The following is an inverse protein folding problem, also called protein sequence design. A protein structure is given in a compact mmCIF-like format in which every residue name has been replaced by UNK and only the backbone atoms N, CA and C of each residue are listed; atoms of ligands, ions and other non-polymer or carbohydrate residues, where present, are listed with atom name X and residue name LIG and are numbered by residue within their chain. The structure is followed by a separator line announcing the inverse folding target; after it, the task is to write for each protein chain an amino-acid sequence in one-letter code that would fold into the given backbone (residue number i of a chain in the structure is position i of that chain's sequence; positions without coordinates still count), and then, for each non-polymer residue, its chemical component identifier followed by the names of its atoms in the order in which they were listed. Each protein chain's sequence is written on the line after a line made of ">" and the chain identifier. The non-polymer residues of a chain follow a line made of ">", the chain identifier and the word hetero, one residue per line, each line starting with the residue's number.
data_IF_558763928749
#
_entry.id   IF_558763928749
#
_cell.length_a   1.000
_cell.length_b   1.000
_cell.length_c   1.000
_cell.angle_alpha   90.00
_cell.angle_beta   90.00
_cell.angle_gamma   90.00
#
_symmetry.space_group_name_H-M   'P 1'
#
loop_
_entity.id
_entity.type
_entity.pdbx_description
1 polymer ?
#
# COMPACT_ATOMS: atom_id res chain seq x y z
N UNK A 1 -9.06 -58.50 -21.86
CA UNK A 1 -9.34 -57.40 -20.57
C UNK A 1 -8.69 -56.07 -21.21
N UNK A 2 -9.33 -55.27 -21.64
CA UNK A 2 -8.97 -53.61 -21.91
C UNK A 2 -9.27 -52.87 -20.90
N UNK A 3 -7.92 -52.09 -20.79
CA UNK A 3 -7.52 -51.18 -20.04
C UNK A 3 -7.81 -49.79 -20.28
N UNK A 4 -9.27 -49.22 -20.12
CA UNK A 4 -9.94 -47.97 -19.86
C UNK A 4 -8.96 -47.43 -19.06
N UNK A 5 -8.18 -46.11 -19.95
CA UNK A 5 -7.70 -45.02 -19.15
C UNK A 5 -8.70 -43.75 -19.36
N UNK A 6 -9.23 -43.93 -18.08
CA UNK A 6 -10.29 -42.87 -17.65
C UNK A 6 -9.17 -41.47 -17.80
N UNK A 7 -9.08 -40.71 -18.90
CA UNK A 7 -8.90 -39.63 -19.18
C UNK A 7 -9.42 -38.37 -18.06
N UNK A 8 -8.78 -38.35 -16.77
CA UNK A 8 -9.02 -37.15 -16.05
C UNK A 8 -9.24 -36.16 -16.16
N UNK A 9 -10.22 -35.28 -17.01
CA UNK A 9 -10.59 -33.88 -17.23
C UNK A 9 -10.09 -33.38 -15.98
N UNK A 10 -8.87 -32.21 -15.69
CA UNK A 10 -8.32 -31.57 -14.87
C UNK A 10 -9.39 -29.94 -15.63
N UNK A 11 -10.18 -29.93 -14.81
CA UNK A 11 -10.69 -28.87 -15.48
C UNK A 11 -9.77 -27.62 -14.58
N UNK A 12 -8.93 -27.15 -15.01
CA UNK A 12 -8.22 -26.36 -14.47
C UNK A 12 -9.20 -25.04 -14.80
N UNK A 13 -9.69 -24.49 -13.86
CA UNK A 13 -10.72 -23.15 -13.87
C UNK A 13 -10.10 -22.22 -14.23
N UNK A 14 -10.30 -21.74 -15.37
CA UNK A 14 -9.44 -20.61 -16.09
C UNK A 14 -10.31 -19.79 -14.75
N UNK A 15 -8.87 -18.97 -13.89
CA UNK A 15 -9.00 -18.07 -13.70
C UNK A 15 -9.04 -16.95 -14.23
N UNK A 16 -10.11 -16.18 -14.12
CA UNK A 16 -10.62 -15.11 -15.51
C UNK A 16 -9.63 -14.25 -14.35
N UNK A 17 -8.61 -14.25 -15.11
CA UNK A 17 -8.09 -12.34 -14.68
C UNK A 17 -9.18 -11.50 -14.71
N UNK A 18 -10.21 -11.15 -14.16
CA UNK A 18 -10.99 -10.23 -13.96
C UNK A 18 -10.10 -8.91 -13.60
N UNK A 19 -10.09 -7.97 -14.76
CA UNK A 19 -9.46 -6.63 -13.86
C UNK A 19 -10.07 -5.85 -13.08
N UNK A 20 -9.08 -5.40 -12.69
CA UNK A 20 -9.42 -5.09 -10.78
C UNK A 20 -10.26 -3.84 -11.17
N UNK A 21 -11.73 -3.69 -11.28
CA UNK A 21 -13.02 -2.58 -11.05
C UNK A 21 -13.79 -3.00 -10.04
N UNK A 22 -13.58 -4.43 -8.92
CA UNK A 22 -14.43 -4.11 -8.46
C UNK A 22 -14.09 -3.49 -7.03
N UNK A 23 -15.31 -3.12 -6.51
CA UNK A 23 -15.18 -2.64 -4.47
C UNK A 23 -14.71 -3.30 -3.92
N UNK A 24 -14.59 -4.35 -4.10
CA UNK A 24 -14.04 -5.50 -2.89
C UNK A 24 -12.04 -5.11 -3.46
N UNK A 25 -11.94 -5.16 -4.54
CA UNK A 25 -10.53 -4.77 -5.20
C UNK A 25 -10.05 -3.19 -4.88
N UNK A 26 -11.07 -2.70 -5.22
CA UNK A 26 -10.48 -1.43 -4.33
C UNK A 26 -10.64 -0.82 -3.03
N UNK A 27 -11.30 -1.64 -2.13
CA UNK A 27 -11.60 -1.78 -0.48
C UNK A 27 -10.07 -2.61 0.15
N UNK A 28 -9.59 -3.39 -0.85
CA UNK A 28 -8.89 -4.44 -0.45
C UNK A 28 -7.17 -3.58 -0.75
N UNK A 29 -6.98 -2.63 -2.06
CA UNK A 29 -6.24 -1.82 -2.15
C UNK A 29 -5.95 -0.54 -1.43
N UNK A 30 -6.92 -0.19 -1.39
CA UNK A 30 -7.17 0.95 0.02
C UNK A 30 -6.40 0.77 1.29
N UNK A 31 -7.37 -0.45 1.73
CA UNK A 31 -6.86 -1.15 3.12
C UNK A 31 -4.77 -1.59 3.09
N UNK A 32 -4.26 -1.47 2.00
CA UNK A 32 -2.95 -1.65 1.56
C UNK A 32 -1.77 -0.46 1.79
N UNK A 33 -2.76 0.88 0.36
CA UNK A 33 -2.26 2.19 0.75
C UNK A 33 -2.31 2.61 2.31
N UNK A 34 -3.16 2.74 3.33
CA UNK A 34 -3.17 3.03 4.15
C UNK A 34 -1.96 2.38 5.09
N UNK A 35 -2.35 1.16 5.43
CA UNK A 35 -1.15 0.53 6.23
C UNK A 35 0.55 0.72 5.74
N UNK A 36 0.62 1.02 4.24
CA UNK A 36 2.24 1.53 3.75
C UNK A 36 2.38 2.93 4.29
N UNK A 37 1.46 3.28 4.42
CA UNK A 37 1.88 5.25 4.33
C UNK A 37 1.73 5.36 5.94
N UNK A 38 1.29 4.20 6.83
CA UNK A 38 1.47 4.33 8.15
C UNK A 38 2.85 3.53 8.74
N UNK A 39 3.55 3.17 7.74
CA UNK A 39 4.83 2.62 7.66
C UNK A 39 6.25 3.04 7.45
N UNK A 40 6.14 3.57 6.09
CA UNK A 40 6.52 5.13 6.09
C UNK A 40 6.48 6.20 7.30
N UNK A 41 5.43 6.45 7.76
CA UNK A 41 5.63 7.36 8.56
C UNK A 41 6.26 7.38 10.44
N UNK A 42 6.28 5.74 9.96
CA UNK A 42 7.08 5.17 11.48
C UNK A 42 8.61 5.28 10.85
N UNK A 43 8.96 4.91 9.39
CA UNK A 43 10.30 4.75 9.01
C UNK A 43 10.35 5.77 9.25
N UNK A 44 9.96 7.06 8.75
CA UNK A 44 10.51 8.49 8.78
C UNK A 44 10.61 9.13 10.22
N UNK A 45 9.96 8.76 11.26
CA UNK A 45 10.04 9.37 12.95
C UNK A 45 11.37 8.56 13.42
N UNK A 46 11.09 6.96 13.03
CA UNK A 46 13.09 6.76 13.87
C UNK A 46 13.62 7.07 12.59
N UNK A 47 13.74 7.48 11.03
CA UNK A 47 15.23 8.37 10.62
C UNK A 47 15.47 9.46 11.06
N UNK A 48 14.53 10.51 11.72
CA UNK A 48 14.40 11.70 12.17
C UNK A 48 15.60 11.50 13.46
N UNK A 49 14.77 10.72 14.65
CA UNK A 49 15.31 10.05 15.83
C UNK A 49 17.01 9.95 15.16
N UNK A 50 17.10 8.83 14.62
CA UNK A 50 18.65 8.41 14.42
C UNK A 50 19.39 9.96 13.74
N UNK A 51 19.14 10.64 12.99
CA UNK A 51 19.63 11.60 12.33
C UNK A 51 19.77 12.97 13.41
N UNK A 52 18.97 13.04 14.49
CA UNK A 52 19.52 13.92 15.23
C UNK A 52 20.61 13.48 16.39
N UNK A 53 20.45 12.12 16.46
CA UNK A 53 22.08 11.49 16.94
C UNK A 53 23.23 11.89 16.25
N UNK A 54 23.38 12.18 14.96
CA UNK A 54 24.43 12.20 14.39
C UNK A 54 25.09 13.41 14.82
N UNK A 55 26.59 13.36 14.34
CA UNK A 55 27.44 14.55 14.94
C UNK A 55 27.14 15.53 13.67
N UNK A 56 26.81 15.13 12.30
CA UNK A 56 27.02 15.77 11.34
C UNK A 56 25.60 16.54 11.39
N UNK A 57 24.21 16.75 12.05
CA UNK A 57 23.25 17.39 12.36
C UNK A 57 23.50 18.28 13.62
N UNK A 58 24.38 17.78 14.43
CA UNK A 58 24.41 18.50 15.35
C UNK A 58 25.76 19.76 15.34
N UNK A 59 26.20 20.19 13.76
CA UNK A 59 27.26 20.86 13.48
C UNK A 59 27.00 21.94 13.23
N UNK A 60 25.76 22.33 13.14
CA UNK A 60 25.02 23.17 12.90
C UNK A 60 23.69 23.87 13.28
N UNK A 61 23.19 25.04 13.87
CA UNK A 61 21.85 25.58 13.57
C UNK A 61 20.97 25.51 12.44
N UNK A 62 21.61 25.94 11.42
CA UNK A 62 21.15 25.44 10.02
C UNK A 62 21.30 24.37 9.27
N UNK A 63 21.92 23.88 9.75
CA UNK A 63 21.94 22.08 8.98
C UNK A 63 20.82 21.39 10.11
N UNK A 64 20.38 21.79 11.66
CA UNK A 64 19.19 21.25 12.46
C UNK A 64 18.15 21.56 11.57
N UNK A 65 17.95 22.97 11.21
CA UNK A 65 16.69 23.14 10.61
C UNK A 65 16.57 22.87 9.33
N UNK A 66 17.78 22.92 8.49
CA UNK A 66 17.27 21.97 7.44
C UNK A 66 17.28 20.73 7.35
N UNK A 67 17.29 19.66 8.10
CA UNK A 67 16.48 18.38 8.48
C UNK A 67 15.48 18.07 9.22
N UNK A 68 15.09 19.50 10.05
CA UNK A 68 13.88 19.21 10.80
C UNK A 68 12.76 19.49 9.63
N UNK A 69 13.15 21.11 8.82
CA UNK A 69 12.01 21.01 7.86
C UNK A 69 11.73 19.89 6.18
N UNK A 70 12.90 18.89 6.54
CA UNK A 70 12.90 18.15 5.33
C UNK A 70 11.92 17.04 5.88
N UNK A 71 12.39 16.48 7.27
CA UNK A 71 11.05 15.36 7.46
C UNK A 71 10.28 15.88 7.89
N UNK A 72 9.85 16.95 8.27
CA UNK A 72 8.63 17.76 8.50
C UNK A 72 7.52 17.31 7.18
N UNK A 73 8.29 18.17 5.63
CA UNK A 73 7.60 18.01 4.63
C UNK A 73 7.26 16.90 4.46
N UNK A 74 8.45 15.54 4.45
CA UNK A 74 8.02 14.39 4.40
C UNK A 74 6.98 13.62 5.41
N UNK A 75 6.26 13.74 5.99
CA UNK A 75 5.65 13.41 7.36
C UNK A 75 3.93 14.37 6.87
N UNK A 76 3.88 15.62 6.22
CA UNK A 76 3.01 16.53 5.75
C UNK A 76 2.66 15.74 4.32
N UNK A 77 3.47 15.66 3.76
CA UNK A 77 3.07 14.43 2.10
C UNK A 77 2.56 13.30 2.77
N UNK A 78 3.18 12.59 3.70
CA UNK A 78 2.30 11.09 4.09
C UNK A 78 0.91 11.52 4.67
N UNK A 79 0.88 12.23 5.91
CA UNK A 79 -0.06 12.71 6.30
C UNK A 79 -1.46 13.20 4.75
N UNK A 80 -0.97 14.25 4.73
CA UNK A 80 -1.77 14.26 3.43
C UNK A 80 -2.29 13.16 2.33
N UNK A 81 -1.59 12.00 2.17
CA UNK A 81 -1.87 11.06 1.70
C UNK A 81 -2.74 10.23 2.54
N UNK A 82 -2.87 9.81 3.47
CA UNK A 82 -3.41 8.97 4.46
C UNK A 82 -5.19 9.84 4.61
N UNK A 83 -4.59 10.80 4.50
CA UNK A 83 -6.25 11.79 4.80
C UNK A 83 -7.31 11.37 3.30
N UNK A 84 -6.33 11.39 2.12
CA UNK A 84 -7.09 11.55 1.16
C UNK A 84 -7.67 9.66 0.81
N UNK A 85 -6.78 8.86 1.40
CA UNK A 85 -7.38 7.57 0.93
C UNK A 85 -8.03 7.17 2.09
N UNK A 86 -8.20 7.23 3.23
CA UNK A 86 -9.31 7.80 4.25
C UNK A 86 -10.35 8.08 3.73
N UNK A 87 -10.47 9.72 3.24
CA UNK A 87 -11.91 9.41 2.67
C UNK A 87 -12.34 9.02 1.52
N UNK A 88 -11.07 8.23 0.30
CA UNK A 88 -11.79 7.41 -0.32
C UNK A 88 -12.48 6.00 0.14
N UNK A 89 -11.36 5.72 0.92
CA UNK A 89 -12.22 4.70 1.24
C UNK A 89 -13.19 4.03 2.08
N UNK A 90 -13.89 4.95 2.39
CA UNK A 90 -15.34 5.33 2.78
C UNK A 90 -16.34 5.72 1.89
N UNK A 91 -15.68 5.23 0.31
CA UNK A 91 -16.40 5.51 -0.85
C UNK A 91 -16.89 3.78 -0.69
N UNK A 92 -16.12 2.77 -0.57
CA UNK A 92 -16.11 1.74 -0.65
C UNK A 92 -16.36 0.64 0.47
N UNK A 93 -17.08 -0.87 0.71
CA UNK A 93 -16.68 -1.66 1.52
C UNK A 93 -15.59 -1.68 2.59
N UNK A 94 -15.62 -2.03 3.59
CA UNK A 94 -14.35 -2.28 4.59
C UNK A 94 -13.82 -3.49 4.38
N UNK A 95 -12.23 -3.54 3.89
CA UNK A 95 -11.81 -5.00 3.45
C UNK A 95 -10.53 -5.26 4.18
N UNK A 96 -10.13 -6.83 4.60
CA UNK A 96 -8.77 -6.52 5.56
C UNK A 96 -7.79 -7.20 3.88
N UNK A 97 -7.10 -6.16 4.05
CA UNK A 97 -6.03 -6.77 2.97
C UNK A 97 -5.21 -8.27 2.80
N UNK A 98 -5.00 -8.74 4.65
CA UNK A 98 -4.73 -9.73 4.40
C UNK A 98 -5.53 -10.87 4.56
N UNK A 99 -7.44 -10.60 4.33
CA UNK A 99 -8.45 -11.67 4.28
C UNK A 99 -7.89 -12.60 2.91
N UNK A 100 -8.86 -13.71 3.00
CA UNK A 100 -8.72 -14.34 1.57
C UNK A 100 -9.13 -14.11 0.22
N UNK A 101 -10.17 -12.84 0.73
CA UNK A 101 -10.33 -12.36 -0.38
C UNK A 101 -9.30 -11.41 -1.34
N UNK A 102 -9.26 -10.98 -0.15
CA UNK A 102 -7.92 -10.32 -0.60
C UNK A 102 -6.37 -10.58 -1.31
N UNK A 103 -6.15 -11.73 -0.82
CA UNK A 103 -5.35 -12.37 -0.88
C UNK A 103 -5.25 -12.96 -2.49
N UNK A 104 -6.68 -12.90 -2.94
CA UNK A 104 -6.74 -13.30 -4.74
C UNK A 104 -5.96 -12.02 -5.15
N UNK A 105 -5.70 -11.41 -5.31
CA UNK A 105 -5.44 -10.31 -5.94
C UNK A 105 -3.60 -10.36 -5.62
N UNK A 106 -3.32 -10.90 -6.36
CA UNK A 106 -1.96 -11.68 -5.96
C UNK A 106 -0.41 -10.12 -5.68
N UNK A 107 -1.23 -9.48 -6.79
CA UNK A 107 -0.12 -8.12 -6.94
C UNK A 107 -0.93 -6.84 -6.56
N UNK A 108 -0.73 -6.02 -5.54
CA UNK A 108 -1.37 -4.81 -5.37
C UNK A 108 0.08 -3.81 -6.17
N UNK A 109 0.91 -4.18 -7.02
CA UNK A 109 1.87 -3.58 -7.62
C UNK A 109 1.43 -2.48 -9.00
N UNK A 110 0.21 -2.81 -9.47
CA UNK A 110 -0.25 -1.73 -10.29
C UNK A 110 -1.20 -0.77 -9.52
N UNK A 111 -0.75 0.61 -9.55
CA UNK A 111 -1.58 1.43 -9.15
C UNK A 111 -2.98 1.63 -10.01
N UNK A 112 -3.76 1.09 -9.56
CA UNK A 112 -5.14 1.50 -10.68
C UNK A 112 -5.42 3.15 -10.74
N UNK A 113 -5.07 3.45 -12.24
CA UNK A 113 -4.46 4.45 -12.78
C UNK A 113 -5.50 5.61 -12.14
N UNK A 114 -6.90 5.08 -11.63
CA UNK A 114 -8.10 5.19 -11.41
C UNK A 114 -7.53 6.13 -9.69
N UNK A 115 -7.21 5.42 -8.84
CA UNK A 115 -7.13 5.76 -7.46
C UNK A 115 -5.42 6.54 -7.30
N UNK A 116 -4.95 6.75 -8.46
CA UNK A 116 -3.65 7.58 -8.70
C UNK A 116 -3.80 9.03 -9.23
N UNK A 117 -4.85 8.73 -10.43
CA UNK A 117 -5.62 9.79 -10.96
C UNK A 117 -6.61 10.77 -10.56
N UNK A 118 -7.28 10.26 -9.46
CA UNK A 118 -8.06 10.71 -8.15
C UNK A 118 -7.31 11.44 -7.11
N UNK A 119 -6.03 11.93 -7.05
CA UNK A 119 -4.61 12.20 -6.13
C UNK A 119 -4.67 13.69 -6.34
#
# INVERSE_FOLDING_TARGET
>A
MVVGISLIFFAHSAITKEIPNSNLFKACYLDYLLDEIELWQSRTLKRREYTRGTKYYKRSDTTKANYEKWFQVELDNLKSKHDKFTLLAKKYDKADKNSKDCSSFTEFYYPSEEIESSL
#
